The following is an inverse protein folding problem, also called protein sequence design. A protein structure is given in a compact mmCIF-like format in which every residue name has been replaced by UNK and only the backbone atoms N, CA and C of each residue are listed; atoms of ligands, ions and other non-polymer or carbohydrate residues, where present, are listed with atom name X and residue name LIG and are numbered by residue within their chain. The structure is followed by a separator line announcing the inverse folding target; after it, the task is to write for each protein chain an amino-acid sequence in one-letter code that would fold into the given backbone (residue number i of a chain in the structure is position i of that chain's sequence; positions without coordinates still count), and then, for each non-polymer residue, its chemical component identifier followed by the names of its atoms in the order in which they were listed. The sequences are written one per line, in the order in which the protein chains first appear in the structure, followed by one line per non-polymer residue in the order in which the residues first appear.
data_IF_432925816916
#
_entry.id   IF_432925816916
#
_cell.length_a   1.000
_cell.length_b   1.000
_cell.length_c   1.000
_cell.angle_alpha   90.00
_cell.angle_beta   90.00
_cell.angle_gamma   90.00
#
_symmetry.space_group_name_H-M   'P 1'
#
loop_
_entity.id
_entity.type
_entity.pdbx_description
1 polymer ?
#
# COMPACT_ATOMS: atom_id res chain seq x y z
N UNK A 1 0.57 13.18 -10.59
CA UNK A 1 0.96 12.02 -10.31
C UNK A 1 0.47 11.60 -9.03
N UNK A 2 0.18 10.20 -9.10
CA UNK A 2 -0.35 9.63 -7.85
C UNK A 2 0.39 9.61 -6.64
N UNK A 3 -0.42 9.84 -5.30
CA UNK A 3 0.38 10.09 -3.91
C UNK A 3 0.27 8.24 -3.03
N UNK A 4 -0.85 7.68 -3.86
CA UNK A 4 -1.35 6.81 -3.12
C UNK A 4 -2.06 5.84 -4.07
N UNK A 5 -1.68 4.54 -4.21
CA UNK A 5 -2.14 3.12 -4.79
C UNK A 5 -2.84 2.47 -3.69
N UNK A 6 -3.80 2.53 -3.63
CA UNK A 6 -4.72 1.15 -2.06
C UNK A 6 -5.06 -0.12 -3.69
N UNK A 7 -4.31 -1.01 -2.35
CA UNK A 7 -4.24 -2.59 -2.99
C UNK A 7 -5.79 -3.39 -2.29
N UNK A 8 -7.04 -3.45 -2.68
CA UNK A 8 -7.62 -4.11 -1.44
C UNK A 8 -9.03 -4.31 -2.25
N UNK A 9 -9.73 -6.01 -2.19
CA UNK A 9 -10.51 -6.49 -2.96
C UNK A 9 -12.19 -6.09 -2.15
N UNK A 10 -11.91 -5.79 -0.95
CA UNK A 10 -13.18 -5.66 -0.49
C UNK A 10 -13.57 -4.06 -0.61
N UNK A 11 -15.51 -3.83 -1.25
CA UNK A 11 -15.53 -2.64 -1.54
C UNK A 11 -15.44 -1.69 -0.42
N UNK A 12 -15.89 -2.29 0.62
CA UNK A 12 -16.63 -1.26 1.66
C UNK A 12 -15.34 -0.83 2.41
N UNK A 13 -14.07 -1.64 2.50
CA UNK A 13 -12.78 -0.62 3.32
C UNK A 13 -12.03 -0.26 1.77
N UNK A 14 -11.71 -1.05 0.62
CA UNK A 14 -11.42 0.15 -0.03
C UNK A 14 -12.19 1.54 -0.23
N UNK A 15 -13.65 1.54 -0.35
CA UNK A 15 -14.29 2.97 -0.59
C UNK A 15 -14.09 3.70 0.86
N UNK A 16 -13.89 2.98 1.48
CA UNK A 16 -13.62 4.10 2.98
C UNK A 16 -12.47 4.69 2.76
N UNK A 17 -11.05 3.84 2.61
CA UNK A 17 -9.91 4.47 2.26
C UNK A 17 -9.63 5.09 1.56
N UNK A 18 -10.60 5.00 0.28
CA UNK A 18 -10.37 6.03 -0.67
C UNK A 18 -10.76 7.14 -0.57
N UNK A 19 -11.92 7.28 0.60
CA UNK A 19 -12.70 8.50 0.92
C UNK A 19 -11.82 9.31 1.82
N UNK A 20 -11.29 8.79 2.54
CA UNK A 20 -11.20 9.82 4.01
C UNK A 20 -9.11 9.96 3.19
N UNK A 21 -8.14 9.11 2.82
CA UNK A 21 -7.24 9.69 1.93
C UNK A 21 -7.55 10.38 0.75
N UNK A 22 -8.47 10.51 0.45
CA UNK A 22 -8.80 11.70 -0.75
C UNK A 22 -9.12 12.99 -0.35
N UNK A 23 -9.69 13.22 0.50
CA UNK A 23 -10.28 14.46 1.77
C UNK A 23 -9.32 14.61 2.69
N UNK A 24 -7.97 14.00 2.95
CA UNK A 24 -6.47 14.60 2.98
C UNK A 24 -6.03 15.50 2.44
N UNK A 25 -6.54 15.07 0.93
CA UNK A 25 -5.23 15.96 -0.22
C UNK A 25 -4.63 15.20 -0.84
N UNK A 26 -4.53 13.70 -0.53
CA UNK A 26 -3.76 13.00 -1.69
C UNK A 26 -4.14 12.69 -2.83
N UNK A 27 -3.53 12.42 -3.68
CA UNK A 27 -4.26 11.97 -5.03
C UNK A 27 -4.20 10.07 -4.74
N UNK A 28 -5.30 9.30 -5.20
CA UNK A 28 -5.38 8.36 -5.00
C UNK A 28 -5.77 7.26 -5.75
N UNK A 29 -5.23 6.40 -6.26
CA UNK A 29 -5.44 5.26 -7.38
C UNK A 29 -6.08 4.04 -6.85
N UNK A 30 -6.82 3.16 -7.02
CA UNK A 30 -7.20 2.18 -6.26
C UNK A 30 -7.03 0.78 -7.51
N UNK A 31 -6.72 -0.60 -6.85
CA UNK A 31 -6.64 -1.78 -7.33
C UNK A 31 -7.24 -2.87 -6.63
N UNK A 32 -7.90 -3.64 -7.18
CA UNK A 32 -8.40 -4.77 -6.26
C UNK A 32 -8.14 -6.19 -6.29
N UNK A 33 -7.27 -6.42 -6.97
CA UNK A 33 -6.21 -7.83 -6.65
C UNK A 33 -4.46 -7.73 -7.10
N UNK A 34 -4.37 -8.58 -6.95
CA UNK A 34 -2.90 -8.50 -7.03
C UNK A 34 -1.85 -8.12 -8.60
N UNK A 35 -2.21 -8.63 -9.62
CA UNK A 35 -2.13 -8.40 -10.97
C UNK A 35 -2.50 -6.82 -11.73
N UNK A 36 -3.91 -6.60 -11.11
CA UNK A 36 -4.11 -5.18 -11.35
C UNK A 36 -3.33 -4.50 -10.76
N UNK A 37 -2.65 -4.53 -9.13
CA UNK A 37 -1.99 -3.69 -8.50
C UNK A 37 -0.65 -3.43 -9.32
N UNK A 38 0.09 -4.76 -9.39
CA UNK A 38 1.48 -4.41 -10.05
C UNK A 38 1.21 -3.63 -11.60
N UNK A 39 0.43 -3.62 -12.37
CA UNK A 39 0.09 -3.33 -13.33
C UNK A 39 -0.36 -1.91 -13.70
N UNK A 40 -0.60 -1.30 -12.28
CA UNK A 40 -1.02 -0.15 -12.12
C UNK A 40 0.29 0.68 -11.42
N UNK A 41 0.75 0.10 -11.08
CA UNK A 41 2.10 0.42 -9.94
C UNK A 41 3.24 0.80 -10.89
N UNK A 42 3.34 0.06 -12.07
CA UNK A 42 3.98 0.48 -13.17
C UNK A 42 3.61 1.18 -14.02
N UNK A 43 2.53 1.45 -14.51
CA UNK A 43 1.83 2.58 -14.92
C UNK A 43 1.76 4.24 -14.11
N UNK A 44 1.40 3.85 -13.07
CA UNK A 44 1.32 5.12 -12.71
C UNK A 44 2.38 5.67 -11.49
N UNK A 45 3.60 4.95 -10.79
CA UNK A 45 4.56 4.87 -10.19
C UNK A 45 4.54 5.93 -8.95
N UNK A 46 3.38 5.05 -8.18
CA UNK A 46 2.67 6.09 -7.23
C UNK A 46 4.21 6.06 -6.10
N UNK A 47 3.75 6.86 -4.83
CA UNK A 47 4.79 7.39 -4.06
C UNK A 47 4.73 6.43 -3.05
N UNK A 48 3.40 6.00 -2.74
CA UNK A 48 3.08 4.84 -1.68
C UNK A 48 2.06 3.71 -2.28
N UNK A 49 2.29 2.67 -1.96
CA UNK A 49 1.30 1.22 -1.74
C UNK A 49 0.84 0.82 -1.20
N UNK A 50 -0.45 1.22 -0.75
CA UNK A 50 -1.03 0.37 0.89
C UNK A 50 -1.54 -0.61 0.15
N UNK A 51 -1.26 -2.05 1.04
CA UNK A 51 -1.76 -3.21 0.03
C UNK A 51 -2.25 -4.48 1.23
N UNK A 52 -3.48 -4.65 1.05
CA UNK A 52 -3.85 -5.81 1.49
C UNK A 52 -2.85 -7.06 1.80
N UNK A 53 -2.62 -7.63 2.38
CA UNK A 53 -2.12 -8.92 2.66
C UNK A 53 -2.62 -9.91 1.79
N UNK A 54 -3.97 -10.16 2.09
CA UNK A 54 -4.96 -11.32 1.88
C UNK A 54 -5.69 -11.05 0.42
N UNK A 55 -5.26 -10.86 -1.16
CA UNK A 55 -5.92 -10.52 -1.96
C UNK A 55 -5.61 -11.81 -2.77
N UNK A 56 -6.94 -11.55 -3.79
CA UNK A 56 -7.17 -12.53 -5.01
C UNK A 56 -6.37 -12.19 -5.81
N UNK A 57 -5.88 -13.75 -6.82
CA UNK A 57 -5.04 -14.01 -8.11
C UNK A 57 -4.36 -13.85 -7.18
N UNK A 58 -3.13 -12.90 -6.88
CA UNK A 58 -1.94 -12.71 -6.59
C UNK A 58 -1.81 -12.25 -5.01
N UNK A 59 -1.43 -13.53 -4.24
CA UNK A 59 -1.30 -12.11 -2.60
C UNK A 59 -0.37 -11.32 -2.98
N UNK A 60 -0.57 -10.69 -1.20
CA UNK A 60 0.02 -9.16 -1.55
C UNK A 60 1.37 -9.44 -1.49
N UNK A 61 2.26 -10.59 -0.27
CA UNK A 61 3.36 -10.60 -0.36
C UNK A 61 3.78 -10.66 -1.35
N UNK A 62 3.30 -11.79 -2.75
CA UNK A 62 3.60 -11.73 -3.90
C UNK A 62 3.98 -10.13 -4.90
N UNK A 63 2.85 -9.59 -4.12
CA UNK A 63 2.96 -8.44 -4.95
C UNK A 63 3.92 -7.25 -4.57
N UNK A 64 4.40 -7.02 -3.19
CA UNK A 64 5.66 -6.95 -2.51
C UNK A 64 6.71 -7.10 -2.97
N UNK A 65 6.93 -8.77 -3.26
CA UNK A 65 7.98 -9.32 -4.00
C UNK A 65 8.19 -8.46 -5.50
N UNK A 66 7.00 -8.63 -5.61
CA UNK A 66 7.50 -8.30 -7.21
C UNK A 66 8.02 -6.65 -7.40
N UNK A 67 7.27 -5.78 -6.27
CA UNK A 67 7.65 -4.37 -6.33
C UNK A 67 9.24 -4.38 -5.81
N UNK A 68 9.86 -4.97 -5.02
CA UNK A 68 10.93 -5.24 -4.68
C UNK A 68 12.22 -5.40 -5.59
N UNK A 69 11.21 -6.29 -6.98
CA UNK A 69 12.19 -6.71 -7.88
C UNK A 69 12.39 -6.00 -8.77
N UNK A 70 11.38 -5.26 -9.24
CA UNK A 70 11.40 -4.22 -10.38
C UNK A 70 12.05 -2.98 -10.02
N UNK A 71 12.99 -2.69 -10.84
CA UNK A 71 14.07 -1.63 -10.94
C UNK A 71 13.15 -0.47 -10.21
N UNK A 72 12.36 0.00 -11.08
CA UNK A 72 11.50 1.45 -10.87
C UNK A 72 10.67 1.58 -10.28
N UNK A 73 10.35 0.31 -8.98
CA UNK A 73 9.74 0.45 -8.15
C UNK A 73 10.24 0.04 -6.84
N UNK A 74 11.54 -0.15 -6.40
CA UNK A 74 12.25 -1.09 -5.38
C UNK A 74 11.86 -0.33 -4.53
N UNK A 75 12.08 1.05 -4.56
CA UNK A 75 12.13 2.37 -3.31
C UNK A 75 10.79 2.94 -2.99
N UNK A 76 9.73 2.54 -3.51
CA UNK A 76 8.36 2.79 -4.05
C UNK A 76 8.00 1.95 -2.09
N UNK A 77 7.39 2.92 -1.03
CA UNK A 77 7.21 2.38 0.38
C UNK A 77 5.73 1.88 -0.28
N UNK A 78 5.60 1.17 0.98
CA UNK A 78 4.89 0.18 0.58
C UNK A 78 4.43 -0.09 2.41
N UNK A 79 3.23 0.06 2.48
CA UNK A 79 2.66 -0.12 3.81
C UNK A 79 1.89 -1.32 3.86
N UNK A 80 1.68 -2.33 4.98
CA UNK A 80 0.71 -3.94 4.57
C UNK A 80 -0.41 -3.62 5.44
N UNK A 81 -1.69 -3.45 4.70
CA UNK A 81 -2.76 -4.03 5.65
C UNK A 81 -2.61 -5.71 6.27
N UNK A 82 -2.52 -5.75 7.87
CA UNK A 82 -2.82 -7.02 7.81
C UNK A 82 -3.75 -7.80 9.00
N UNK A 83 -4.32 -8.46 9.00
CA UNK A 83 -5.12 -9.26 9.91
C UNK A 83 -4.44 -9.61 11.23
N UNK A 84 -4.76 -9.26 12.57
CA UNK A 84 -4.94 -10.00 13.66
C UNK A 84 -3.93 -11.39 13.27
N UNK A 85 -3.13 -11.67 14.23
CA UNK A 85 -2.40 -12.85 13.72
C UNK A 85 -1.99 -13.47 12.62
N UNK A 86 -1.67 -12.56 12.33
CA UNK A 86 -0.98 -12.91 10.67
C UNK A 86 0.47 -12.89 10.61
N UNK A 87 0.93 -13.31 11.88
CA UNK A 87 2.49 -12.97 12.57
C UNK A 87 3.75 -13.52 11.54
N UNK A 88 3.54 -14.48 10.73
CA UNK A 88 4.76 -15.17 9.65
C UNK A 88 3.90 -14.38 8.75
N UNK A 89 3.08 -13.97 8.38
CA UNK A 89 3.25 -13.01 6.46
C UNK A 89 4.09 -11.50 7.13
N UNK A 90 3.65 -11.15 8.55
CA UNK A 90 4.06 -9.91 8.92
C UNK A 90 5.78 -9.78 8.71
N UNK A 91 6.47 -10.99 9.29
CA UNK A 91 7.93 -11.33 9.42
C UNK A 91 8.44 -11.27 7.72
N UNK A 92 7.29 -12.27 6.82
CA UNK A 92 7.77 -12.00 5.73
C UNK A 92 7.73 -10.51 4.82
N UNK A 93 6.90 -10.17 4.97
CA UNK A 93 7.23 -8.56 4.55
C UNK A 93 8.14 -7.82 5.15
N UNK A 94 8.53 -8.06 6.19
CA UNK A 94 9.68 -6.98 7.12
C UNK A 94 10.64 -7.29 6.14
N UNK A 95 11.02 -8.73 6.05
CA UNK A 95 11.79 -9.61 4.84
C UNK A 95 11.75 -8.90 3.65
N UNK A 96 11.22 -8.46 2.88
CA UNK A 96 10.79 -7.80 1.96
C UNK A 96 10.95 -6.27 1.68
N UNK A 97 11.07 -6.03 2.62
CA UNK A 97 11.59 -4.57 3.37
C UNK A 97 9.94 -3.84 3.34
N UNK A 98 8.92 -4.31 3.36
CA UNK A 98 7.18 -3.50 3.89
C UNK A 98 8.22 -1.82 4.73
N UNK A 99 7.50 -0.74 4.86
CA UNK A 99 8.03 0.42 5.68
C UNK A 99 7.01 0.54 6.56
N UNK A 100 6.10 -0.07 6.30
CA UNK A 100 5.05 -0.45 7.55
C UNK A 100 4.07 -0.87 7.49
N UNK A 101 3.33 -1.34 8.68
CA UNK A 101 1.88 -2.40 8.65
C UNK A 101 1.05 -1.43 9.41
N UNK A 102 -0.21 -1.83 9.18
CA UNK A 102 -0.99 -1.19 9.87
C UNK A 102 -2.29 -2.74 9.83
N UNK A 103 -2.52 -2.82 11.42
CA UNK A 103 -3.07 -3.81 12.01
C UNK A 103 -4.74 -3.89 11.72
N UNK A 104 -5.46 -4.92 11.09
CA UNK A 104 -6.83 -4.71 10.88
C UNK A 104 -7.67 -5.34 12.51
N UNK A 105 -8.48 -4.70 12.89
CA UNK A 105 -9.33 -3.48 12.37
C UNK A 105 -8.56 -2.32 13.39
N UNK A 106 -8.92 -1.71 11.98
CA UNK A 106 -7.75 -0.21 12.22
C UNK A 106 -9.08 1.19 12.55
N UNK A 107 -8.29 2.11 13.37
CA UNK A 107 -9.36 3.42 12.67
C UNK A 107 -8.71 4.10 11.59
N UNK A 108 -9.99 5.05 10.83
CA UNK A 108 -9.63 5.75 9.92
C UNK A 108 -7.74 6.49 9.94
N UNK A 109 -7.70 7.68 11.59
CA UNK A 109 -6.62 8.65 12.15
C UNK A 109 -5.64 7.23 12.17
N UNK A 110 -5.26 6.39 12.19
CA UNK A 110 -4.18 4.99 12.24
C UNK A 110 -3.85 5.09 10.69
N UNK A 111 -4.58 5.17 10.29
CA UNK A 111 -4.03 5.06 8.41
C UNK A 111 -3.61 6.55 7.74
N UNK A 112 -4.15 7.49 8.05
CA UNK A 112 -3.87 8.56 7.35
C UNK A 112 -2.69 9.20 8.55
N UNK A 113 -2.68 8.75 10.00
CA UNK A 113 -0.97 8.80 10.41
C UNK A 113 -0.36 8.14 10.00
N UNK A 114 0.17 7.12 9.22
CA UNK A 114 0.47 6.30 8.90
C UNK A 114 1.22 6.72 7.44
N UNK A 115 0.23 6.88 6.62
CA UNK A 115 0.87 7.95 4.97
C UNK A 115 1.01 8.65 5.23
N UNK A 116 0.69 9.84 6.41
CA UNK A 116 1.44 11.20 6.22
C UNK A 116 2.77 10.90 6.89
N UNK A 117 3.43 10.44 7.77
CA UNK A 117 4.81 9.62 8.00
C UNK A 117 5.42 9.22 7.37
N UNK A 118 4.81 8.22 6.41
CA UNK A 118 5.69 8.13 5.16
C UNK A 118 5.98 8.79 4.88
N UNK A 119 5.21 9.16 3.86
CA UNK A 119 4.92 10.88 2.49
C UNK A 119 5.94 11.82 2.86
N UNK A 120 6.07 12.69 4.60
CA UNK A 120 6.60 13.47 4.77
C UNK A 120 7.85 13.19 4.55
N UNK A 121 8.07 11.81 4.96
CA UNK A 121 9.43 11.36 5.11
C UNK A 121 10.57 11.19 4.19
N UNK A 122 9.98 11.52 2.71
CA UNK A 122 10.22 10.92 1.84
C UNK A 122 11.03 12.70 1.11
N UNK A 123 12.22 11.97 0.69
CA UNK A 123 12.83 13.17 -0.07
C UNK A 123 11.91 14.14 -1.28
N UNK A 124 12.11 15.01 -1.12
CA UNK A 124 11.26 15.89 -1.81
C UNK A 124 11.90 15.67 -3.41
N UNK A 125 11.33 14.44 -3.84
CA UNK A 125 11.93 13.95 -5.09
C UNK A 125 11.37 14.85 -6.27
N UNK A 126 10.83 15.65 -6.47
CA UNK A 126 10.37 16.17 -7.51
C UNK A 126 10.55 17.44 -7.81
N UNK A 127 11.69 17.96 -6.54
CA UNK A 127 12.37 19.30 -6.64
C UNK A 127 13.07 19.10 -7.77
#
# INVERSE_FOLDING_TARGET
MTDILIVEDEPAILDSLEFILTRCGWSVDVARDGEAALEAALRIRPRMVLLDIMLPKRGGLDVLKALRATEAMAATSVVILTARGQQYDRQAALDLKADGFITKPYANGDVVNAVRRILESQPAAHA
#
